data_IF_479345588083
#
_entry.id   IF_479345588083
#
_cell.length_a   1.000
_cell.length_b   1.000
_cell.length_c   1.000
_cell.angle_alpha   90.00
_cell.angle_beta   90.00
_cell.angle_gamma   90.00
#
_symmetry.space_group_name_H-M   'P 1'
#
loop_
_entity.id
_entity.type
_entity.pdbx_description
1 polymer ?
#
# COMPACT_ATOMS: atom_id res chain seq x y z
N UNK A 1 -16.11 -13.49 8.83
CA UNK A 1 -15.64 -14.68 7.89
C UNK A 1 -14.66 -14.27 7.60
N UNK A 2 -13.36 -14.41 8.00
CA UNK A 2 -11.87 -14.36 7.73
C UNK A 2 -12.09 -14.57 6.26
N UNK A 3 -11.70 -13.51 4.82
CA UNK A 3 -11.58 -14.02 3.53
C UNK A 3 -10.07 -14.44 3.51
N UNK A 4 -10.03 -15.49 3.06
CA UNK A 4 -8.40 -16.43 3.07
C UNK A 4 -7.96 -16.15 2.16
N UNK A 5 -6.78 -15.09 2.17
CA UNK A 5 -6.26 -14.83 0.66
C UNK A 5 -5.86 -15.50 -0.08
N UNK A 6 -5.94 -16.02 -1.31
CA UNK A 6 -5.45 -16.94 -1.99
C UNK A 6 -3.91 -17.00 -2.02
N UNK A 7 -3.46 -18.08 -1.87
CA UNK A 7 -1.83 -18.44 -1.55
C UNK A 7 -1.73 -17.55 -2.92
N UNK A 8 -1.90 -17.74 -3.82
CA UNK A 8 -0.72 -16.79 -4.73
C UNK A 8 -0.74 -15.63 -4.64
N UNK A 9 -2.01 -15.11 -4.01
CA UNK A 9 -1.50 -12.86 -4.06
C UNK A 9 -1.04 -12.63 -2.72
N UNK A 10 -0.94 -14.15 -1.95
CA UNK A 10 0.40 -13.45 -0.40
C UNK A 10 1.36 -13.49 -1.18
N UNK A 11 1.94 -14.88 -1.63
CA UNK A 11 3.39 -14.94 -2.26
C UNK A 11 3.91 -13.34 -3.23
N UNK A 12 2.52 -13.49 -4.33
CA UNK A 12 3.26 -11.58 -5.03
C UNK A 12 3.13 -10.46 -3.68
N UNK A 13 2.76 -10.23 -2.83
CA UNK A 13 2.60 -9.44 -2.17
C UNK A 13 3.88 -9.59 -1.50
N UNK A 14 4.41 -10.98 -0.81
CA UNK A 14 5.39 -11.29 0.21
C UNK A 14 6.60 -10.78 -0.60
N UNK A 15 6.59 -11.30 -2.50
CA UNK A 15 7.90 -10.53 -3.33
C UNK A 15 7.86 -9.33 -3.18
N UNK A 16 6.98 -8.53 -3.59
CA UNK A 16 6.72 -7.50 -3.23
C UNK A 16 7.57 -6.26 -2.15
N UNK A 17 6.82 -6.74 -1.02
CA UNK A 17 7.14 -6.43 0.45
C UNK A 17 8.88 -6.55 0.34
N UNK A 18 9.23 -7.79 0.00
CA UNK A 18 10.65 -8.28 0.34
C UNK A 18 11.90 -7.55 -0.75
N UNK A 19 11.38 -7.05 -1.70
CA UNK A 19 11.45 -5.94 -2.47
C UNK A 19 11.39 -4.07 -2.46
N UNK A 20 10.99 -3.81 -1.76
CA UNK A 20 10.59 -2.57 -1.30
C UNK A 20 10.56 -2.29 0.33
N UNK A 21 12.33 -2.04 0.33
CA UNK A 21 12.60 -1.50 2.06
C UNK A 21 11.64 -1.01 2.72
N UNK A 22 10.85 0.35 1.89
CA UNK A 22 10.12 1.08 2.79
C UNK A 22 9.17 -0.12 3.60
N UNK A 23 8.39 -1.00 3.09
CA UNK A 23 7.44 -1.85 2.71
C UNK A 23 7.68 -2.83 4.14
N UNK A 24 8.73 -2.98 4.02
CA UNK A 24 9.59 -4.14 5.54
C UNK A 24 9.82 -3.62 6.70
N UNK A 25 9.95 -2.19 6.40
CA UNK A 25 10.98 -1.30 7.26
C UNK A 25 9.43 -1.17 8.52
N UNK A 26 8.27 -0.45 7.56
CA UNK A 26 6.95 -0.27 7.98
C UNK A 26 6.14 -1.37 9.07
N UNK A 27 6.63 -2.58 8.47
CA UNK A 27 6.04 -3.74 8.96
C UNK A 27 4.67 -4.29 8.22
N UNK A 28 4.68 -3.53 6.86
CA UNK A 28 3.09 -4.04 6.67
C UNK A 28 2.80 -4.78 6.30
N UNK A 29 1.11 -5.31 6.64
CA UNK A 29 0.77 -6.75 6.80
C UNK A 29 -0.84 -6.54 5.75
N UNK A 30 -0.51 -7.36 4.74
CA UNK A 30 -2.11 -7.67 3.78
C UNK A 30 -2.54 -8.27 4.66
N UNK A 31 -4.03 -7.42 4.99
CA UNK A 31 -5.54 -7.59 5.47
C UNK A 31 -6.18 -8.70 4.75
N UNK A 32 -6.50 -7.79 3.43
CA UNK A 32 -7.70 -8.55 2.78
C UNK A 32 -7.22 -7.73 1.25
N UNK A 33 -8.06 -8.38 0.05
CA UNK A 33 -8.32 -8.12 -0.87
C UNK A 33 -9.45 -8.78 -1.88
N UNK A 34 -10.35 -7.50 -1.71
CA UNK A 34 -11.96 -7.64 -2.05
C UNK A 34 -12.29 -6.66 -3.58
N UNK A 35 -12.15 -6.89 -4.66
CA UNK A 35 -13.15 -6.65 -5.64
C UNK A 35 -11.87 -5.83 -6.42
N UNK A 36 -10.79 -6.01 -6.14
CA UNK A 36 -9.71 -5.20 -6.86
C UNK A 36 -9.46 -4.36 -5.68
N UNK A 37 -9.82 -4.08 -4.67
CA UNK A 37 -9.35 -2.92 -3.46
C UNK A 37 -8.35 -3.84 -2.39
N UNK A 38 -7.20 -3.13 -2.53
CA UNK A 38 -6.57 -3.71 -1.42
C UNK A 38 -5.99 -3.55 0.18
N UNK A 39 -6.12 -4.28 0.90
CA UNK A 39 -6.22 -3.62 2.35
C UNK A 39 -5.06 -4.32 2.97
N UNK A 40 -4.35 -3.39 3.81
CA UNK A 40 -3.07 -3.47 4.23
C UNK A 40 -3.15 -2.87 5.60
N UNK A 41 -2.90 -3.70 6.19
CA UNK A 41 -2.14 -3.04 7.55
C UNK A 41 -0.93 -2.05 7.92
N UNK A 42 -0.89 -1.12 8.27
CA UNK A 42 0.23 -0.62 9.01
C UNK A 42 0.32 -0.38 10.48
N UNK A 43 1.31 -1.32 11.16
CA UNK A 43 1.30 -1.86 12.35
C UNK A 43 1.34 -0.45 13.44
N UNK A 44 1.07 -0.56 14.30
CA UNK A 44 2.02 0.66 15.20
C UNK A 44 3.64 0.34 15.97
N UNK A 45 3.93 1.36 15.86
CA UNK A 45 5.65 0.80 16.02
C UNK A 45 5.94 2.42 16.84
N UNK A 46 6.67 2.27 17.85
CA UNK A 46 7.06 3.49 18.70
C UNK A 46 8.19 4.48 17.80
N UNK A 47 9.00 3.67 17.04
CA UNK A 47 9.69 3.85 16.29
C UNK A 47 9.49 4.79 14.84
N UNK A 48 7.82 4.72 14.86
CA UNK A 48 7.08 5.38 13.62
C UNK A 48 6.56 6.43 14.15
N UNK A 49 6.39 6.78 15.35
CA UNK A 49 5.57 7.49 16.36
C UNK A 49 6.27 9.15 15.77
N UNK A 50 5.16 10.27 15.61
CA UNK A 50 5.64 11.53 15.33
C UNK A 50 6.38 12.36 16.41
N UNK A 51 5.59 12.64 17.41
CA UNK A 51 6.30 12.59 18.74
C UNK A 51 6.13 11.68 19.67
N UNK A 52 7.00 11.56 20.41
CA UNK A 52 7.55 9.82 21.31
C UNK A 52 6.52 10.45 22.52
N UNK A 53 6.00 11.55 22.92
CA UNK A 53 5.28 11.62 24.05
C UNK A 53 3.67 11.63 23.79
N UNK A 54 3.55 11.31 22.34
CA UNK A 54 1.99 11.33 22.09
C UNK A 54 1.49 9.74 21.43
N UNK A 55 2.58 8.93 21.02
CA UNK A 55 2.35 7.92 20.94
C UNK A 55 1.41 7.76 19.66
N UNK A 56 1.29 8.38 19.01
CA UNK A 56 0.58 8.12 16.98
C UNK A 56 1.41 8.58 15.87
N UNK A 57 0.91 7.58 14.93
CA UNK A 57 1.86 7.23 13.86
C UNK A 57 2.55 8.58 13.29
N UNK A 58 3.44 8.82 13.21
CA UNK A 58 3.82 10.27 11.82
C UNK A 58 2.96 10.18 10.69
N UNK A 59 2.57 11.58 10.27
CA UNK A 59 2.12 11.20 8.89
C UNK A 59 3.06 10.38 7.86
N UNK A 60 3.85 10.70 7.76
CA UNK A 60 5.17 10.48 6.95
C UNK A 60 5.20 9.09 6.63
N UNK A 61 5.09 8.08 7.89
CA UNK A 61 4.77 7.07 7.86
C UNK A 61 3.20 6.35 7.36
N UNK A 62 2.03 7.29 7.59
CA UNK A 62 1.24 6.55 6.49
C UNK A 62 0.91 7.21 5.22
N UNK A 63 1.73 8.40 4.87
CA UNK A 63 2.31 8.66 3.28
C UNK A 63 3.04 7.35 2.78
N UNK A 64 4.04 6.87 3.13
CA UNK A 64 4.65 6.02 2.71
C UNK A 64 4.22 4.63 2.63
N UNK A 65 3.13 4.37 3.50
CA UNK A 65 2.19 3.07 3.67
C UNK A 65 1.01 3.33 2.46
N UNK A 66 0.72 4.51 2.50
CA UNK A 66 -0.24 4.84 0.93
C UNK A 66 0.42 4.57 -0.04
N UNK A 67 1.70 5.07 -0.06
CA UNK A 67 1.85 4.64 -1.46
C UNK A 67 2.56 2.92 -1.54
N UNK A 68 3.14 2.77 -0.96
CA UNK A 68 3.87 1.55 -0.84
C UNK A 68 1.96 0.56 -1.27
N UNK A 69 1.04 0.73 -0.54
CA UNK A 69 -0.08 0.10 -1.51
C UNK A 69 -0.85 0.60 -2.36
N UNK A 70 -0.92 1.59 -2.81
CA UNK A 70 -1.24 2.12 -4.05
C UNK A 70 -0.39 1.59 -4.97
N UNK A 71 0.87 1.09 -5.28
CA UNK A 71 2.18 0.54 -5.74
C UNK A 71 1.15 -1.09 -6.11
N UNK A 72 1.00 -1.51 -4.69
CA UNK A 72 0.74 -2.91 -4.77
C UNK A 72 -0.86 -3.20 -5.82
N UNK A 73 -1.93 -2.32 -5.24
CA UNK A 73 -2.87 -2.41 -6.25
C UNK A 73 -2.65 -1.96 -7.54
N UNK A 74 -1.74 -1.17 -7.95
CA UNK A 74 -1.21 -1.19 -9.51
C UNK A 74 -0.92 -2.43 -9.97
N UNK A 75 -0.15 -3.06 -9.70
CA UNK A 75 0.75 -4.43 -9.79
C UNK A 75 -0.51 -5.65 -9.87
N UNK A 76 -1.33 -5.53 -9.11
CA UNK A 76 -2.74 -6.22 -9.08
C UNK A 76 -3.52 -6.31 -10.44
N UNK A 77 -3.42 -4.84 -10.74
CA UNK A 77 -4.22 -4.82 -12.03
C UNK A 77 -3.52 -4.98 -13.08
N UNK A 78 -2.28 -5.37 -13.25
CA UNK A 78 -1.87 -5.34 -14.56
C UNK A 78 -2.13 -6.75 -15.05
N UNK A 79 -2.41 -6.90 -16.17
CA UNK A 79 -2.25 -8.46 -17.03
C UNK A 79 -1.02 -9.22 -16.96
N UNK A 80 0.35 -8.44 -17.24
CA UNK A 80 1.80 -8.84 -16.90
C UNK A 80 2.30 -7.81 -15.95
N UNK A 81 3.04 -8.66 -15.40
CA UNK A 81 3.75 -7.74 -14.15
C UNK A 81 5.02 -6.78 -14.73
N UNK A 82 4.77 -5.08 -14.12
CA UNK A 82 6.21 -4.58 -15.28
C UNK A 82 6.35 -3.26 -14.02
N UNK A 83 7.70 -3.33 -14.09
CA UNK A 83 8.03 -2.29 -13.58
C UNK A 83 7.22 -0.85 -13.52
N UNK A 84 6.69 -0.13 -12.18
CA UNK A 84 5.67 1.01 -12.14
C UNK A 84 7.11 2.36 -11.28
N UNK A 85 6.39 3.02 -11.21
CA UNK A 85 6.88 4.59 -10.48
C UNK A 85 5.94 5.16 -10.18
N UNK A 86 5.43 5.72 -9.02
CA UNK A 86 5.05 6.74 -8.44
C UNK A 86 5.50 7.93 -9.34
N UNK A 87 4.35 9.15 -10.07
CA UNK A 87 4.87 9.92 -10.80
C UNK A 87 3.96 11.22 -9.72
N UNK A 88 3.01 10.85 -9.23
CA UNK A 88 2.31 12.23 -8.04
C UNK A 88 0.98 11.04 -7.38
N UNK A 89 1.15 11.64 -6.29
CA UNK A 89 0.44 11.45 -5.18
C UNK A 89 0.38 12.08 -3.78
N UNK A 90 -0.79 12.28 -4.50
CA UNK A 90 -1.64 13.87 -3.66
C UNK A 90 -2.20 13.11 -2.50
N UNK A 91 -2.04 13.38 -0.97
CA UNK A 91 -2.68 12.82 0.05
C UNK A 91 -3.21 14.06 1.02
N UNK A 92 -4.20 14.04 1.14
CA UNK A 92 -4.93 14.93 2.10
C UNK A 92 -5.25 14.42 3.51
N UNK A 93 -4.43 14.89 4.71
CA UNK A 93 -4.79 14.09 5.82
C UNK A 93 -5.77 15.34 6.48
N UNK A 94 -6.45 13.94 7.78
CA UNK A 94 -7.89 14.57 7.86
C UNK A 94 -7.82 14.69 9.71
N UNK A 95 -7.50 13.34 9.83
CA UNK A 95 -7.21 13.57 11.16
C UNK A 95 -5.88 12.39 11.76
N UNK A 96 -5.66 12.41 12.94
CA UNK A 96 -4.25 11.55 13.57
C UNK A 96 -5.19 10.75 13.88
N UNK A 97 -4.15 9.53 13.93
CA UNK A 97 -4.89 8.03 14.44
C UNK A 97 -4.56 8.28 16.17
N UNK A 98 -5.10 7.58 16.87
CA UNK A 98 -4.86 7.38 18.32
C UNK A 98 -3.67 7.29 18.40
N UNK A 99 -3.63 6.88 19.96
CA UNK A 99 -2.11 6.81 20.81
C UNK A 99 -2.16 5.52 20.65
N UNK A 100 -1.01 4.40 20.11
CA UNK A 100 -0.97 3.04 20.24
C UNK A 100 -1.75 2.36 18.90
N UNK A 101 -2.31 2.97 18.16
CA UNK A 101 -3.64 2.77 17.21
C UNK A 101 -2.82 2.04 15.53
N UNK A 102 -3.28 1.21 14.76
CA UNK A 102 -2.55 0.42 13.96
C UNK A 102 -3.66 1.21 12.70
N UNK A 103 -3.04 1.40 11.80
CA UNK A 103 -4.18 1.85 10.37
C UNK A 103 -4.00 1.23 9.50
N UNK A 104 -5.58 0.95 8.91
CA UNK A 104 -5.78 0.50 7.76
C UNK A 104 -5.63 0.93 6.32
N UNK A 105 -5.10 0.75 5.44
CA UNK A 105 -4.94 1.30 4.28
C UNK A 105 -5.58 0.97 3.14
N UNK A 106 -6.38 1.12 2.17
CA UNK A 106 -7.83 0.58 1.49
C UNK A 106 -6.64 1.58 -0.01
N UNK A 107 -6.87 0.86 -1.07
CA UNK A 107 -6.27 1.39 -2.15
C UNK A 107 -7.04 0.63 -3.36
N UNK A 108 -6.80 1.41 -4.48
CA UNK A 108 -7.67 0.75 -5.93
C UNK A 108 -7.41 1.46 -6.80
N UNK A 109 -6.61 0.32 -8.01
CA UNK A 109 -6.49 1.17 -9.26
C UNK A 109 -7.49 1.02 -10.21
N UNK A 110 -8.23 2.67 -10.31
CA UNK A 110 -9.78 2.15 -11.10
C UNK A 110 -10.10 2.57 -12.04
N UNK A 111 -8.42 3.04 -12.95
CA UNK A 111 -8.04 3.27 -14.53
C UNK A 111 -6.90 3.02 -14.72
N UNK A 112 -6.71 2.68 -15.90
CA UNK A 112 -5.08 2.22 -16.50
C UNK A 112 -5.49 3.02 -18.29
N UNK A 113 -4.67 4.13 -18.44
CA UNK A 113 -4.56 4.98 -19.99
C UNK A 113 -3.30 5.20 -20.43
N UNK A 114 -2.88 4.71 -21.33
CA UNK A 114 -1.53 5.56 -22.22
C UNK A 114 -0.43 5.07 -21.43
N UNK A 115 -0.54 3.92 -21.13
CA UNK A 115 1.19 3.69 -20.14
C UNK A 115 0.73 4.23 -18.66
N UNK A 116 -0.30 4.77 -18.00
CA UNK A 116 -0.42 5.26 -16.93
C UNK A 116 -1.79 4.55 -16.24
N UNK A 117 -1.20 4.19 -14.37
CA UNK A 117 -2.43 3.92 -13.42
C UNK A 117 -3.06 4.80 -12.37
N UNK A 118 -3.82 5.29 -12.39
CA UNK A 118 -4.84 5.85 -11.54
C UNK A 118 -4.92 5.04 -10.77
N UNK A 119 -5.10 5.67 -9.26
CA UNK A 119 -5.43 5.30 -7.78
C UNK A 119 -6.20 6.29 -7.06
N UNK A 120 -6.82 5.58 -6.08
CA UNK A 120 -7.77 5.96 -5.05
C UNK A 120 -7.28 5.74 -3.77
N UNK A 121 -7.07 5.62 -2.80
CA UNK A 121 -6.29 5.75 -1.23
C UNK A 121 -7.01 5.86 -0.34
N UNK A 122 -7.04 5.43 0.72
CA UNK A 122 -7.80 6.45 2.09
C UNK A 122 -6.90 5.14 3.13
N UNK A 123 -6.35 6.45 4.20
CA UNK A 123 -5.88 5.43 5.37
C UNK A 123 -7.60 5.32 6.58
N UNK A 124 -8.09 4.83 7.25
CA UNK A 124 -8.65 4.83 7.76
C UNK A 124 -8.47 3.77 9.18
N UNK A 125 -9.26 3.90 10.41
CA UNK A 125 -9.11 2.83 11.56
C UNK A 125 -9.44 1.23 11.62
N UNK A 126 -8.79 0.16 12.04
CA UNK A 126 -8.90 -0.82 11.52
C UNK A 126 -10.39 -1.41 11.23
N UNK A 127 -11.03 -0.58 12.62
CA UNK A 127 -12.81 -1.25 12.10
C UNK A 127 -13.50 0.13 10.92
N UNK A 128 -12.76 1.10 10.59
CA UNK A 128 -13.34 1.35 9.15
C UNK A 128 -14.54 2.68 9.98
N UNK A 129 -14.46 3.25 10.86
CA UNK A 129 -15.00 4.44 11.71
C UNK A 129 -14.62 5.51 11.10
N UNK A 130 -13.16 5.73 11.89
CA UNK A 130 -12.08 7.23 11.40
C UNK A 130 -11.92 6.95 10.14
N UNK A 131 -11.61 8.29 9.27
CA UNK A 131 -10.97 8.42 8.31
C UNK A 131 -9.91 9.53 8.50
N UNK A 132 -8.75 8.83 8.23
CA UNK A 132 -7.46 9.40 8.46
C UNK A 132 -6.87 10.52 7.67
N UNK A 133 -6.58 9.40 6.33
CA UNK A 133 -6.23 10.25 5.03
C UNK A 133 -7.07 9.99 3.69
N UNK A 134 -7.28 10.68 3.25
CA UNK A 134 -7.74 10.34 1.71
C UNK A 134 -6.52 10.80 0.61
N UNK A 135 -6.70 9.40 -0.83
CA UNK A 135 -5.57 9.68 -1.67
C UNK A 135 -5.78 9.57 -2.84
N UNK A 136 -5.40 10.67 -4.25
CA UNK A 136 -5.46 10.30 -5.58
C UNK A 136 -4.03 10.33 -5.54
N UNK A 137 -3.28 9.06 -6.91
CA UNK A 137 -2.27 9.30 -7.22
C UNK A 137 -2.60 8.85 -8.90
N UNK A 138 -1.18 8.90 -9.45
CA UNK A 138 -0.74 8.16 -11.04
C UNK A 138 0.49 7.68 -10.79
N UNK A 139 0.64 6.57 -11.11
CA UNK A 139 1.99 5.55 -11.39
C UNK A 139 2.33 5.95 -13.12
N UNK A 140 3.41 5.56 -13.39
CA UNK A 140 3.77 5.37 -14.47
C UNK A 140 3.81 3.62 -14.20
N UNK A 141 3.37 2.91 -15.93
CA UNK A 141 3.41 1.63 -16.06
C UNK A 141 5.05 1.25 -16.94
N UNK A 142 5.26 0.34 -16.77
CA UNK A 142 6.47 0.04 -17.31
C UNK A 142 8.11 1.20 -17.52
N UNK A 143 7.62 1.53 -16.14
CA UNK A 143 9.17 2.19 -15.88
C UNK A 143 10.67 2.15 -16.28
N UNK A 144 11.50 2.80 -16.60
CA UNK A 144 12.95 2.09 -16.28
C UNK A 144 13.53 1.56 -15.32
N UNK A 145 12.69 0.69 -13.94
CA UNK A 145 12.97 0.52 -13.03
C UNK A 145 13.38 -0.92 -12.55
N UNK A 146 14.42 -1.35 -11.36
CA UNK A 146 14.26 -2.83 -10.99
C UNK A 146 13.11 -2.94 -11.26
N UNK A 147 13.00 -4.05 -12.97
CA UNK A 147 11.54 -5.34 -12.85
C UNK A 147 11.96 -6.32 -11.31
N UNK A 148 10.75 -5.82 -10.59
CA UNK A 148 10.41 -6.74 -9.25
C UNK A 148 10.34 -8.49 -10.21
N UNK A 149 10.36 -8.74 -11.12
CA UNK A 149 9.86 -9.74 -11.61
C UNK A 149 11.11 -10.58 -12.41
N UNK A 150 12.19 -9.81 -12.54
CA UNK A 150 13.69 -10.51 -13.71
C UNK A 150 14.65 -11.37 -12.93
N UNK A 151 13.76 -11.90 -11.13
CA UNK A 151 14.73 -12.89 -10.73
C UNK A 151 13.42 -13.79 -10.07
N UNK A 152 13.07 -14.81 -10.81
CA UNK A 152 12.56 -16.12 -10.38
C UNK A 152 10.77 -15.84 -10.53
N UNK A 153 10.34 -16.09 -11.95
CA UNK A 153 9.13 -16.27 -11.61
C UNK A 153 8.66 -17.77 -12.28
N UNK A 154 10.02 -18.11 -13.09
CA UNK A 154 9.92 -19.11 -13.79
C UNK A 154 9.25 -20.37 -12.60
N UNK A 155 9.64 -20.54 -11.80
CA UNK A 155 8.93 -21.57 -10.55
C UNK A 155 7.99 -21.29 -9.74
N UNK A 156 6.52 -20.19 -10.16
CA UNK A 156 5.97 -19.92 -9.41
C UNK A 156 4.38 -21.23 -10.44
#
# INVERSE_FOLDING_TARGET
MTSKIPDRLQQLYDLFSGRVGAHSDLGLILDDIDNSIVRVILPYQDKHSGFSQEGCLHSTSILTAIDSTCGFAVMLSLDTPQAIATVNLRVDHICRPGAGQDVALEADCYAQEGGFAYVKAKAVSVDKIDLYSSCIGVFKIGSPGPDLLSTNISKL
#
